data_IF_767002970216
#
_entry.id   IF_767002970216
#
_cell.length_a   1.000
_cell.length_b   1.000
_cell.length_c   1.000
_cell.angle_alpha   90.00
_cell.angle_beta   90.00
_cell.angle_gamma   90.00
#
_symmetry.space_group_name_H-M   'P 1'
#
loop_
_entity.id
_entity.type
_entity.pdbx_description
1 polymer ?
#
# COMPACT_ATOMS: atom_id res chain seq x y z
N UNK A 1 5.33 -10.00 12.80
CA UNK A 1 4.86 -11.47 13.44
C UNK A 1 4.67 -11.84 11.74
N UNK A 2 4.69 -13.44 12.35
CA UNK A 2 4.30 -14.39 11.63
C UNK A 2 3.88 -14.48 10.39
N UNK A 3 4.13 -15.36 9.00
CA UNK A 3 3.24 -15.78 8.19
C UNK A 3 2.04 -16.44 8.35
N UNK A 4 0.93 -15.87 8.10
CA UNK A 4 -0.68 -16.03 8.43
C UNK A 4 -1.70 -15.83 10.15
N UNK A 5 -1.14 -14.64 10.44
CA UNK A 5 -1.20 -14.10 11.62
C UNK A 5 -2.95 -13.22 10.90
N UNK A 6 -3.05 -12.80 9.91
CA UNK A 6 -4.36 -12.29 9.74
C UNK A 6 -3.73 -11.07 9.60
N UNK A 7 -2.52 -10.38 8.52
CA UNK A 7 -2.18 -8.96 8.63
C UNK A 7 -2.84 -8.13 7.60
N UNK A 8 -3.61 -9.41 6.49
CA UNK A 8 -3.88 -8.65 5.67
C UNK A 8 -5.35 -8.63 5.47
N UNK A 9 -6.02 -9.36 6.82
CA UNK A 9 -7.15 -9.47 7.18
C UNK A 9 -7.25 -7.68 8.26
N UNK A 10 -6.53 -7.46 8.91
CA UNK A 10 -6.13 -6.34 9.29
C UNK A 10 -6.08 -4.83 8.70
N UNK A 11 -5.39 -5.16 7.71
CA UNK A 11 -5.53 -3.91 6.73
C UNK A 11 -6.71 -4.11 5.73
N UNK A 12 -7.52 -5.01 5.48
CA UNK A 12 -8.82 -4.98 5.12
C UNK A 12 -9.59 -4.13 5.92
N UNK A 13 -10.07 -4.64 7.47
CA UNK A 13 -10.54 -4.20 8.56
C UNK A 13 -10.11 -2.78 8.29
N UNK A 14 -9.36 -2.18 8.39
CA UNK A 14 -8.96 -1.00 8.19
C UNK A 14 -9.91 -0.20 7.32
N UNK A 15 -8.95 -0.51 5.85
CA UNK A 15 -9.90 -0.49 4.96
C UNK A 15 -11.34 0.16 4.86
N UNK A 16 -11.92 -1.12 5.35
CA UNK A 16 -13.45 -0.89 5.44
C UNK A 16 -13.82 0.12 6.65
N UNK A 17 -12.99 0.26 7.77
CA UNK A 17 -13.55 1.60 8.29
C UNK A 17 -13.18 3.28 7.75
N UNK A 18 -12.03 3.13 6.68
CA UNK A 18 -12.35 4.58 6.55
C UNK A 18 -13.44 4.58 5.27
N UNK A 19 -13.87 3.38 4.41
CA UNK A 19 -14.79 3.52 3.47
C UNK A 19 -16.12 3.94 4.20
N UNK A 20 -16.13 3.89 5.32
CA UNK A 20 -17.48 3.54 6.72
C UNK A 20 -17.19 5.12 7.43
N UNK A 21 -15.82 5.76 6.96
CA UNK A 21 -16.39 6.84 8.21
C UNK A 21 -15.80 6.79 9.54
N UNK A 22 -15.34 5.29 9.98
CA UNK A 22 -15.47 5.09 10.96
C UNK A 22 -13.85 5.30 11.72
N UNK A 23 -13.29 6.48 11.57
CA UNK A 23 -12.11 6.33 11.53
C UNK A 23 -11.83 8.31 11.59
N UNK A 24 -10.86 8.21 12.98
CA UNK A 24 -10.60 9.67 13.32
C UNK A 24 -10.15 10.86 11.89
N UNK A 25 -10.71 11.93 11.98
CA UNK A 25 -10.49 12.65 11.48
C UNK A 25 -9.34 13.13 10.50
N UNK A 26 -8.43 12.81 10.83
CA UNK A 26 -7.25 12.89 10.14
C UNK A 26 -7.03 11.72 8.97
N UNK A 27 -8.13 10.84 9.66
CA UNK A 27 -7.81 9.18 8.34
C UNK A 27 -9.09 9.55 7.64
N UNK A 28 -10.18 10.49 7.64
CA UNK A 28 -11.32 10.26 6.20
C UNK A 28 -10.44 10.72 5.01
N UNK A 29 -11.11 10.20 4.40
CA UNK A 29 -10.90 10.46 2.47
C UNK A 29 -9.10 10.10 2.02
N UNK A 30 -8.55 9.17 3.00
CA UNK A 30 -7.54 8.42 2.47
C UNK A 30 -7.78 7.61 1.76
N UNK A 31 -6.69 6.77 0.86
CA UNK A 31 -6.79 6.42 -0.16
C UNK A 31 -6.03 4.86 0.66
N UNK A 32 -6.42 3.68 0.93
CA UNK A 32 -5.34 2.25 0.95
C UNK A 32 -4.99 1.46 0.00
N UNK A 33 -3.92 1.17 -0.28
CA UNK A 33 -3.82 0.93 -1.10
C UNK A 33 -2.51 -0.74 -0.75
N UNK A 34 -2.53 -1.49 -1.12
CA UNK A 34 -1.36 -2.58 -0.80
C UNK A 34 -0.69 -2.85 -2.13
N UNK A 35 0.72 -3.12 -1.98
CA UNK A 35 1.87 -3.32 -2.71
C UNK A 35 2.42 -4.60 -3.27
N UNK A 36 2.27 -5.72 -3.58
CA UNK A 36 2.81 -6.84 -3.63
C UNK A 36 4.22 -6.75 -4.02
N UNK A 37 5.20 -6.56 -3.09
CA UNK A 37 6.43 -6.59 -3.77
C UNK A 37 6.67 -8.22 -4.38
N UNK A 38 6.23 -9.03 -3.98
CA UNK A 38 6.80 -10.17 -5.11
C UNK A 38 6.46 -10.71 -6.52
N UNK A 39 5.05 -9.73 -6.63
CA UNK A 39 4.67 -9.51 -8.09
C UNK A 39 5.69 -8.53 -8.70
N UNK A 40 5.88 -7.44 -7.90
CA UNK A 40 7.21 -6.40 -8.45
C UNK A 40 8.72 -6.93 -8.90
N UNK A 41 9.04 -8.17 -8.32
CA UNK A 41 10.19 -8.78 -8.43
C UNK A 41 9.94 -10.00 -9.78
N UNK A 42 8.64 -10.06 -9.58
CA UNK A 42 7.93 -10.93 -10.68
C UNK A 42 8.76 -10.50 -12.19
N UNK A 43 9.25 -10.60 -12.82
CA UNK A 43 9.48 -9.74 -13.99
C UNK A 43 10.94 -8.83 -14.08
N UNK A 44 11.12 -8.61 -12.93
CA UNK A 44 12.25 -7.50 -12.53
C UNK A 44 13.73 -8.34 -13.26
N UNK A 45 14.06 -8.76 -14.12
CA UNK A 45 15.23 -9.51 -15.14
C UNK A 45 16.80 -8.56 -14.90
N UNK A 46 16.45 -7.24 -14.97
CA UNK A 46 17.98 -6.35 -14.82
C UNK A 46 18.42 -5.95 -13.26
N UNK A 47 19.47 -6.22 -13.18
CA UNK A 47 19.54 -5.53 -11.57
C UNK A 47 19.65 -3.96 -11.37
N UNK A 48 18.72 -3.36 -10.26
CA UNK A 48 18.01 -2.16 -10.09
C UNK A 48 16.73 -2.02 -11.19
N UNK A 49 16.28 -2.80 -11.63
CA UNK A 49 15.07 -2.90 -12.10
C UNK A 49 13.76 -2.45 -11.04
N UNK A 50 14.33 -3.61 -9.93
CA UNK A 50 12.68 -3.67 -9.11
C UNK A 50 12.78 -2.15 -8.07
N UNK A 51 14.34 -1.57 -7.79
CA UNK A 51 14.44 -0.41 -7.05
C UNK A 51 13.62 0.81 -8.11
N UNK A 52 14.50 1.05 -9.39
CA UNK A 52 13.40 1.91 -9.92
C UNK A 52 11.77 1.86 -10.02
N UNK A 53 11.67 0.51 -10.18
CA UNK A 53 10.10 0.41 -9.88
C UNK A 53 9.57 0.95 -8.40
N UNK A 54 9.88 0.11 -7.87
CA UNK A 54 9.58 0.55 -6.25
C UNK A 54 9.52 2.44 -5.80
N UNK A 55 10.80 3.20 -6.87
CA UNK A 55 10.65 4.48 -6.60
C UNK A 55 9.94 5.02 -7.45
N UNK A 56 9.53 4.63 -8.54
CA UNK A 56 8.22 4.81 -9.50
C UNK A 56 6.94 5.14 -8.44
N UNK A 57 6.62 3.92 -8.05
CA UNK A 57 5.48 3.20 -7.08
C UNK A 57 5.44 4.87 -5.81
N UNK A 58 6.69 4.74 -5.42
CA UNK A 58 6.36 5.51 -4.10
C UNK A 58 6.58 7.49 -4.79
N UNK A 59 7.01 7.70 -5.94
CA UNK A 59 6.44 9.11 -6.18
C UNK A 59 5.50 9.19 -7.03
N UNK A 60 5.12 8.08 -7.51
CA UNK A 60 3.53 7.95 -7.63
C UNK A 60 2.30 8.34 -6.79
N UNK A 61 2.56 7.34 -5.56
CA UNK A 61 2.17 7.79 -4.14
C UNK A 61 2.46 9.35 -3.24
N UNK A 62 3.25 9.64 -3.61
CA UNK A 62 3.72 10.86 -2.85
C UNK A 62 3.30 12.23 -3.48
N UNK A 63 2.81 12.29 -5.32
CA UNK A 63 2.18 13.25 -6.01
C UNK A 63 0.63 12.89 -6.21
N UNK A 64 0.57 11.85 -5.57
CA UNK A 64 -1.38 11.95 -5.39
C UNK A 64 -2.15 13.04 -4.39
N UNK A 65 -2.88 13.56 -5.11
CA UNK A 65 -4.40 14.25 -4.57
C UNK A 65 -5.12 13.70 -3.75
N UNK A 66 -5.28 12.63 -3.43
CA UNK A 66 -5.46 12.09 -2.48
C UNK A 66 -4.30 11.42 -1.41
N UNK A 67 -4.75 11.64 -0.30
CA UNK A 67 -3.62 11.02 0.71
C UNK A 67 -3.56 9.30 0.32
N UNK A 68 -2.71 8.67 0.62
CA UNK A 68 -2.66 7.35 0.14
C UNK A 68 -1.81 6.79 1.20
N UNK A 69 -2.43 5.83 2.26
CA UNK A 69 -2.04 4.90 3.00
C UNK A 69 -1.45 3.35 2.25
N UNK A 70 0.12 3.59 2.37
CA UNK A 70 0.63 2.13 1.01
C UNK A 70 0.64 1.13 2.20
N UNK A 71 0.06 -0.26 2.26
CA UNK A 71 0.96 -1.18 3.21
C UNK A 71 1.60 -2.22 1.77
N UNK A 72 2.55 -3.29 2.63
CA UNK A 72 3.91 -3.57 1.81
C UNK A 72 3.70 -5.11 2.13
#
# INVERSE_FOLDING_TARGET
GEAGVGKTAVVEGFALRIAQGDVPPTLQNVSVRMLDVGLMQAGASVKGEFEKRLKAVIDEVQASEVPIILFI
#
